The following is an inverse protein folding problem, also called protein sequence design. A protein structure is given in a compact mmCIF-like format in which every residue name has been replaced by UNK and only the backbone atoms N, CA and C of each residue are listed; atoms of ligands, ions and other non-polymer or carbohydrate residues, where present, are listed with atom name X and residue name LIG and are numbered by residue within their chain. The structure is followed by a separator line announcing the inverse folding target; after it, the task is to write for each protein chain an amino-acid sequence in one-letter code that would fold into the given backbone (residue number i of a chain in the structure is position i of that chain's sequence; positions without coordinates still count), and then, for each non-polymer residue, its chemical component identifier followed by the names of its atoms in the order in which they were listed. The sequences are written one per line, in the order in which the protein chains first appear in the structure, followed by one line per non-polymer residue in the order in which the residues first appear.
data_IF_903505934439
#
_entry.id   IF_903505934439
#
_cell.length_a   1.000
_cell.length_b   1.000
_cell.length_c   1.000
_cell.angle_alpha   90.00
_cell.angle_beta   90.00
_cell.angle_gamma   90.00
#
_symmetry.space_group_name_H-M   'P 1'
#
loop_
_entity.id
_entity.type
_entity.pdbx_description
1 polymer ?
#
# COMPACT_ATOMS: atom_id res chain seq x y z
N UNK A 1 -1.13 -16.20 -0.07
CA UNK A 1 -0.11 -16.19 -1.00
C UNK A 1 0.59 -17.92 -1.65
N UNK A 2 0.76 -17.86 -2.81
CA UNK A 2 0.71 -19.25 -3.32
C UNK A 2 1.97 -19.69 -3.67
N UNK A 3 3.57 -19.26 -3.10
CA UNK A 3 4.95 -20.01 -3.41
C UNK A 3 5.25 -19.56 -4.77
N UNK A 4 6.05 -20.34 -5.33
CA UNK A 4 6.42 -20.26 -6.54
C UNK A 4 5.52 -21.05 -7.66
N UNK A 5 6.05 -21.44 -9.29
CA UNK A 5 5.18 -22.53 -9.90
C UNK A 5 5.59 -23.81 -9.18
N UNK A 6 6.58 -23.99 -8.79
CA UNK A 6 7.50 -25.22 -8.58
C UNK A 6 7.47 -25.79 -7.15
N UNK A 7 5.95 -25.20 -6.57
CA UNK A 7 5.67 -25.54 -5.53
C UNK A 7 6.21 -24.97 -4.13
N UNK A 8 7.03 -24.49 -4.52
CA UNK A 8 8.22 -23.73 -3.66
C UNK A 8 8.06 -22.81 -2.87
N UNK A 9 7.96 -22.82 -1.36
CA UNK A 9 7.76 -21.34 -0.72
C UNK A 9 9.30 -20.15 -0.68
N UNK A 10 10.07 -21.31 -0.67
CA UNK A 10 11.39 -20.06 -0.52
C UNK A 10 11.68 -19.30 0.52
N UNK A 11 11.72 -19.49 2.05
CA UNK A 11 11.36 -18.21 2.72
C UNK A 11 12.75 -17.78 3.49
N UNK A 12 13.98 -18.44 2.61
CA UNK A 12 15.67 -17.76 2.96
C UNK A 12 15.74 -16.94 1.66
N UNK A 13 15.10 -17.05 0.10
CA UNK A 13 15.29 -16.35 -0.71
C UNK A 13 15.30 -14.61 -0.54
N UNK A 14 15.95 -14.20 -0.88
CA UNK A 14 16.21 -12.90 -0.88
C UNK A 14 14.43 -12.24 -1.82
N UNK A 15 13.54 -11.57 -1.12
CA UNK A 15 12.35 -11.01 -2.40
C UNK A 15 12.56 -9.93 -2.58
N UNK A 16 12.34 -9.79 -4.03
CA UNK A 16 12.32 -8.33 -4.82
C UNK A 16 11.12 -7.61 -4.59
N UNK A 17 11.40 -6.30 -5.12
CA UNK A 17 10.37 -5.02 -4.73
C UNK A 17 9.12 -5.60 -5.94
N UNK A 18 9.27 -6.34 -6.71
CA UNK A 18 7.96 -6.83 -7.58
C UNK A 18 6.94 -7.28 -6.73
N UNK A 19 7.97 -8.70 -5.71
CA UNK A 19 7.38 -9.35 -5.13
C UNK A 19 6.62 -8.94 -3.95
N UNK A 20 7.57 -8.45 -3.28
CA UNK A 20 6.82 -7.23 -1.84
C UNK A 20 5.46 -6.09 -2.44
N UNK A 21 5.30 -6.00 -3.86
CA UNK A 21 4.77 -5.12 -3.96
C UNK A 21 2.94 -6.24 -4.33
N UNK A 22 3.05 -7.58 -4.70
CA UNK A 22 2.24 -8.28 -4.94
C UNK A 22 1.73 -8.68 -3.69
N UNK A 23 2.37 -9.18 -2.30
CA UNK A 23 1.82 -9.51 -1.10
C UNK A 23 1.60 -8.84 -0.29
N UNK A 24 2.09 -7.11 -0.56
CA UNK A 24 1.37 -6.30 0.20
C UNK A 24 -0.28 -6.06 -0.37
N UNK A 25 -0.17 -5.74 -1.82
CA UNK A 25 -1.50 -5.25 -2.45
C UNK A 25 -2.75 -6.33 -1.86
N UNK A 26 -2.04 -7.70 -1.86
CA UNK A 26 -3.08 -8.95 -1.55
C UNK A 26 -3.30 -9.08 -0.15
N UNK A 27 -2.63 -8.72 0.59
CA UNK A 27 -2.49 -8.50 2.17
C UNK A 27 -3.35 -8.20 2.30
N UNK A 28 -3.71 -6.86 2.23
CA UNK A 28 -4.58 -5.27 2.60
C UNK A 28 -5.99 -5.60 1.85
N UNK A 29 -5.73 -5.97 0.83
CA UNK A 29 -6.71 -6.17 -0.69
C UNK A 29 -6.94 -4.60 -1.07
N UNK A 30 -5.58 -3.96 -1.34
CA UNK A 30 -5.68 -2.43 -1.69
C UNK A 30 -5.96 -2.44 -2.84
N UNK A 31 -6.73 -1.29 -2.90
CA UNK A 31 -6.97 -0.81 -4.28
C UNK A 31 -6.41 0.76 -4.89
N UNK A 32 -6.49 0.82 -6.05
CA UNK A 32 -5.67 1.62 -6.82
C UNK A 32 -5.98 3.29 -6.41
N UNK A 33 -4.86 4.20 -5.70
CA UNK A 33 -4.90 5.26 -4.94
C UNK A 33 -4.75 6.22 -6.41
N UNK A 34 -4.63 7.54 -5.75
CA UNK A 34 -4.97 8.57 -6.79
C UNK A 34 -3.72 9.39 -7.41
N UNK A 35 -2.30 9.07 -6.80
CA UNK A 35 -0.74 9.03 -7.16
C UNK A 35 -0.38 8.64 -8.55
N UNK A 36 0.08 9.14 -9.66
CA UNK A 36 0.88 8.90 -10.83
C UNK A 36 1.81 7.64 -10.93
N UNK A 37 1.93 6.72 -11.24
CA UNK A 37 1.70 5.30 -11.02
C UNK A 37 2.65 4.79 -12.24
N UNK A 38 3.28 5.89 -13.28
CA UNK A 38 3.51 5.22 -14.30
C UNK A 38 5.20 4.51 -14.32
N UNK A 39 6.02 3.55 -14.60
CA UNK A 39 7.20 3.19 -14.66
C UNK A 39 7.41 2.52 -16.19
N UNK A 40 8.35 2.65 -16.30
CA UNK A 40 8.81 2.31 -18.36
C UNK A 40 9.46 1.28 -18.03
N UNK A 41 9.43 0.47 -16.68
CA UNK A 41 9.97 -0.93 -16.58
C UNK A 41 9.41 -2.19 -15.85
N UNK A 42 7.98 -1.85 -16.11
CA UNK A 42 6.68 -2.48 -15.16
C UNK A 42 6.59 -3.60 -16.12
N UNK A 43 6.29 -5.16 -15.41
CA UNK A 43 5.90 -6.61 -16.29
C UNK A 43 4.75 -5.96 -17.00
N UNK A 44 3.92 -6.98 -17.79
CA UNK A 44 2.75 -7.00 -18.18
C UNK A 44 2.18 -7.76 -17.37
N UNK A 45 1.12 -7.64 -17.43
CA UNK A 45 -0.40 -7.88 -16.36
C UNK A 45 -0.27 -7.52 -14.91
N UNK A 46 -0.69 -8.56 -14.16
CA UNK A 46 -0.97 -8.65 -12.53
C UNK A 46 0.22 -8.12 -11.91
N UNK A 47 1.13 -8.23 -12.47
CA UNK A 47 2.53 -8.16 -11.54
C UNK A 47 3.16 -6.35 -12.19
N UNK A 48 2.56 -5.48 -13.08
CA UNK A 48 2.62 -4.37 -13.18
C UNK A 48 1.58 -3.78 -12.54
N UNK A 49 0.37 -4.29 -12.34
CA UNK A 49 -0.78 -3.54 -11.50
C UNK A 49 -0.68 -3.84 -10.13
N UNK A 50 0.37 -4.38 -9.11
CA UNK A 50 0.59 -4.72 -7.90
C UNK A 50 1.31 -3.48 -7.59
N UNK A 51 2.43 -3.08 -8.28
CA UNK A 51 3.22 -2.17 -8.54
C UNK A 51 2.58 -0.78 -8.15
N UNK A 52 2.05 -0.79 -9.49
CA UNK A 52 1.12 0.38 -9.56
C UNK A 52 0.09 1.06 -8.55
N UNK A 53 -0.32 -0.39 -7.75
CA UNK A 53 -1.46 -0.09 -6.62
C UNK A 53 -0.46 0.31 -5.33
N UNK A 54 0.35 -0.18 -5.01
CA UNK A 54 1.29 0.77 -3.97
C UNK A 54 1.96 2.00 -4.53
N UNK A 55 2.64 2.31 -5.73
CA UNK A 55 3.06 3.43 -6.15
C UNK A 55 1.59 4.59 -5.65
N UNK A 56 0.78 4.15 -6.34
CA UNK A 56 -0.64 5.28 -6.48
C UNK A 56 -1.34 5.71 -4.73
N UNK A 57 -0.84 4.66 -3.73
CA UNK A 57 -0.88 4.83 -2.70
C UNK A 57 0.15 5.66 -2.02
N UNK A 58 1.43 6.07 -2.74
CA UNK A 58 2.10 6.37 -1.86
C UNK A 58 2.90 5.56 -1.25
N UNK A 59 3.17 4.21 -0.74
CA UNK A 59 3.85 3.26 -0.11
C UNK A 59 4.96 3.17 -0.55
N UNK A 60 5.16 3.00 -2.14
CA UNK A 60 6.19 2.77 -2.78
C UNK A 60 6.95 3.95 -3.97
N UNK A 61 8.11 4.44 -4.42
CA UNK A 61 8.35 5.55 -5.10
C UNK A 61 9.33 4.49 -6.36
N UNK A 62 9.55 5.09 -6.95
CA UNK A 62 10.11 4.80 -8.45
C UNK A 62 11.62 5.48 -8.26
N UNK A 63 12.44 5.88 -9.19
CA UNK A 63 13.41 6.44 -9.46
C UNK A 63 13.53 7.34 -10.57
N UNK A 64 14.01 8.53 -10.19
CA UNK A 64 14.14 9.66 -11.13
C UNK A 64 14.54 9.64 -12.74
N UNK A 65 14.64 8.36 -13.30
CA UNK A 65 15.14 7.61 -14.43
C UNK A 65 13.79 7.47 -15.13
N UNK A 66 12.47 7.16 -14.44
CA UNK A 66 11.06 6.51 -14.46
C UNK A 66 11.36 5.35 -14.78
N UNK A 67 11.90 4.51 -13.66
CA UNK A 67 12.10 3.42 -13.72
C UNK A 67 11.24 2.48 -12.20
N UNK A 68 10.99 1.75 -11.94
CA UNK A 68 10.84 0.85 -10.59
C UNK A 68 11.86 -0.04 -9.75
N UNK A 69 12.37 -1.00 -11.06
CA UNK A 69 13.57 -1.82 -10.43
C UNK A 69 12.75 -3.23 -10.38
N UNK A 70 12.16 -3.52 -10.43
CA UNK A 70 10.72 -4.79 -9.79
C UNK A 70 11.63 -6.14 -9.43
N UNK A 71 12.92 -6.32 -10.23
CA UNK A 71 13.77 -7.46 -9.55
C UNK A 71 14.72 -6.78 -8.53
N UNK A 72 14.60 -5.72 -8.05
CA UNK A 72 15.72 -5.15 -7.31
C UNK A 72 15.42 -5.64 -5.45
N UNK A 73 16.41 -6.35 -5.18
CA UNK A 73 16.69 -6.83 -3.90
C UNK A 73 16.08 -5.87 -2.33
N UNK A 74 15.40 -5.83 -1.77
CA UNK A 74 15.18 -5.09 -0.46
C UNK A 74 15.43 -5.73 0.37
N UNK A 75 15.71 -4.93 1.29
CA UNK A 75 16.00 -5.18 2.83
C UNK A 75 14.87 -5.23 4.16
N UNK A 76 14.59 -6.15 4.74
CA UNK A 76 14.04 -6.24 5.86
C UNK A 76 13.65 -4.87 6.53
N UNK A 77 13.96 -3.93 6.53
CA UNK A 77 13.97 -2.86 7.32
C UNK A 77 12.70 -1.96 6.38
N UNK A 78 13.70 -1.83 4.62
CA UNK A 78 12.77 -1.29 3.84
C UNK A 78 10.93 -2.28 3.69
N UNK A 79 11.08 -3.82 3.61
CA UNK A 79 9.94 -4.67 3.63
C UNK A 79 8.74 -3.59 4.94
N UNK A 80 9.27 -3.83 5.87
CA UNK A 80 8.53 -3.44 7.34
C UNK A 80 8.07 -1.95 7.10
N UNK A 81 8.86 -0.86 6.66
CA UNK A 81 8.31 0.57 6.43
C UNK A 81 7.22 0.55 5.44
N UNK A 82 7.39 -0.58 4.31
CA UNK A 82 6.23 -0.90 3.24
C UNK A 82 5.12 -1.21 4.11
N UNK A 83 4.84 -2.02 4.79
CA UNK A 83 4.16 -2.69 5.70
C UNK A 83 3.69 -2.05 7.07
N UNK A 84 3.79 -1.01 7.17
CA UNK A 84 3.15 0.12 7.99
C UNK A 84 2.76 0.84 7.61
N UNK A 85 2.91 1.33 6.25
CA UNK A 85 2.41 2.20 5.68
C UNK A 85 1.00 1.67 4.53
N UNK A 86 0.94 0.65 4.18
CA UNK A 86 0.27 -0.50 3.65
C UNK A 86 -1.33 -0.42 4.72
N UNK A 87 -0.76 -0.91 5.90
CA UNK A 87 -1.77 -1.00 6.90
C UNK A 87 -2.54 0.22 6.95
N UNK A 88 -1.78 1.54 7.18
CA UNK A 88 -2.46 2.94 7.23
C UNK A 88 -3.64 3.13 6.17
N UNK A 89 -2.77 2.88 4.51
CA UNK A 89 -3.11 3.15 3.32
C UNK A 89 -4.70 2.21 3.35
N UNK A 90 -4.86 1.00 3.89
CA UNK A 90 -5.98 -0.11 3.88
C UNK A 90 -6.92 0.41 5.17
N UNK A 91 -6.46 1.13 6.46
CA UNK A 91 -7.41 1.43 7.21
C UNK A 91 -8.29 2.43 6.60
N UNK A 92 -7.54 3.69 5.84
CA UNK A 92 -7.78 4.90 5.43
C UNK A 92 -9.05 4.68 4.32
N UNK A 93 -8.71 3.16 3.46
CA UNK A 93 -9.56 2.97 1.87
C UNK A 93 -10.72 2.02 2.70
N UNK A 94 -10.64 1.71 3.77
CA UNK A 94 -11.76 1.16 5.29
C UNK A 94 -13.16 2.21 5.38
N UNK A 95 -12.61 3.36 5.70
CA UNK A 95 -13.07 4.23 6.56
C UNK A 95 -13.57 4.88 5.07
N UNK A 96 -13.45 5.08 3.76
CA UNK A 96 -13.45 5.65 2.57
C UNK A 96 -14.82 4.70 2.29
N UNK A 97 -14.67 3.48 2.49
CA UNK A 97 -15.60 2.25 1.99
C UNK A 97 -16.75 2.83 3.19
N UNK A 98 -16.27 2.38 4.05
CA UNK A 98 -17.39 2.53 4.74
C UNK A 98 -18.92 3.98 5.07
N UNK A 99 -17.76 4.92 4.74
CA UNK A 99 -18.67 6.24 3.98
C UNK A 99 -19.59 6.62 3.23
N UNK A 100 -19.12 5.35 2.38
CA UNK A 100 -20.51 4.98 1.44
C UNK A 100 -21.41 4.17 1.34
N UNK A 101 -21.23 3.39 2.76
CA UNK A 101 -23.02 2.63 3.26
C UNK A 101 -23.20 2.70 4.21
N UNK A 102 -23.88 3.75 3.95
CA UNK A 102 -24.32 5.17 4.99
C UNK A 102 -25.75 4.54 5.63
N UNK A 103 -26.21 2.99 5.47
CA UNK A 103 -27.56 2.66 5.28
C UNK A 103 -27.74 1.09 6.88
N UNK A 104 -26.91 1.07 7.28
CA UNK A 104 -27.14 0.17 8.25
C UNK A 104 -27.64 0.03 9.78
N UNK A 105 -27.64 1.53 10.10
CA UNK A 105 -27.99 2.07 11.47
C UNK A 105 -27.55 1.48 12.38
N UNK A 106 -25.84 1.13 12.11
CA UNK A 106 -24.70 1.14 12.82
C UNK A 106 -23.83 1.70 12.81
N UNK A 107 -22.73 2.56 14.01
CA UNK A 107 -22.21 3.43 13.37
C UNK A 107 -20.68 2.28 12.93
N UNK A 108 -20.24 2.37 12.07
CA UNK A 108 -19.15 1.49 11.11
C UNK A 108 -18.16 2.80 10.98
N UNK A 109 -18.65 3.97 10.67
CA UNK A 109 -17.22 4.95 10.13
C UNK A 109 -16.63 5.77 11.15
N UNK A 110 -17.34 5.69 11.78
CA UNK A 110 -16.44 6.51 13.46
C UNK A 110 -15.29 5.53 13.86
N UNK A 111 -15.35 4.39 14.15
CA UNK A 111 -13.96 3.33 14.58
C UNK A 111 -13.53 3.39 13.18
N UNK A 112 -14.14 2.91 12.26
CA UNK A 112 -12.93 2.81 10.96
C UNK A 112 -11.85 3.98 11.31
N UNK A 113 -12.50 5.32 11.52
CA UNK A 113 -11.63 6.54 11.25
C UNK A 113 -10.93 6.70 12.08
N UNK A 114 -11.42 6.15 13.60
CA UNK A 114 -10.19 6.43 14.68
C UNK A 114 -9.27 5.01 14.40
N UNK A 115 -9.41 4.10 13.91
CA UNK A 115 -8.32 3.25 13.40
C UNK A 115 -7.75 3.56 12.47
N UNK A 116 -7.88 4.29 11.73
CA UNK A 116 -7.17 4.36 10.57
C UNK A 116 -6.17 5.80 11.24
N UNK A 117 -7.01 6.50 12.16
CA UNK A 117 -6.00 7.98 12.86
C UNK A 117 -4.63 7.47 13.43
N UNK A 118 -5.43 6.40 14.52
CA UNK A 118 -4.19 5.54 14.98
C UNK A 118 -2.73 5.18 14.63
N UNK A 119 -3.09 4.33 13.05
CA UNK A 119 -1.84 4.10 12.18
C UNK A 119 -1.42 4.88 11.35
N UNK A 120 -1.99 6.26 11.18
CA UNK A 120 -1.34 7.52 10.22
C UNK A 120 -0.16 8.38 11.47
N UNK A 121 -0.73 8.24 12.43
CA UNK A 121 0.12 8.50 13.38
C UNK A 121 1.39 8.14 13.92
N UNK A 122 1.38 6.51 13.73
CA UNK A 122 2.41 5.96 13.95
C UNK A 122 3.64 6.22 12.67
N UNK A 123 3.21 6.56 11.26
CA UNK A 123 3.74 7.15 10.11
C UNK A 123 4.74 8.06 10.91
N UNK A 124 6.10 7.45 10.32
CA UNK A 124 7.58 8.18 9.96
C UNK A 124 7.23 9.66 9.45
N UNK A 125 7.27 10.93 10.17
CA UNK A 125 7.12 12.32 10.04
C UNK A 125 8.19 12.91 8.84
N UNK A 126 9.38 12.01 8.50
CA UNK A 126 10.72 12.25 8.04
C UNK A 126 10.94 11.76 6.77
N UNK A 127 10.80 10.17 6.70
CA UNK A 127 10.64 10.07 5.00
C UNK A 127 9.59 9.29 4.45
N UNK A 128 8.43 9.77 4.87
CA UNK A 128 7.30 9.51 4.01
C UNK A 128 6.03 10.95 4.86
N UNK A 129 6.63 11.95 4.71
CA UNK A 129 5.35 12.46 4.55
C UNK A 129 4.43 13.04 4.04
N UNK A 130 4.89 13.36 2.69
CA UNK A 130 3.76 13.47 1.80
C UNK A 130 2.70 12.62 1.94
N UNK A 131 2.75 11.01 1.90
CA UNK A 131 2.15 9.37 2.19
C UNK A 131 1.23 10.13 3.52
N UNK A 132 1.77 10.63 4.77
CA UNK A 132 0.95 10.57 5.77
C UNK A 132 -0.12 11.84 5.94
N UNK A 133 0.26 13.22 5.33
CA UNK A 133 -0.37 14.24 4.97
C UNK A 133 -1.86 14.35 3.79
N UNK A 134 -0.75 13.26 2.74
CA UNK A 134 -2.24 12.58 2.28
C UNK A 134 -3.16 11.79 2.53
N UNK A 135 -3.18 10.68 3.72
CA UNK A 135 -3.61 9.98 4.21
C UNK A 135 -4.47 10.43 4.74
N UNK A 136 -4.00 11.58 6.50
CA UNK A 136 -4.61 12.73 6.44
C UNK A 136 -6.22 13.56 6.30
N UNK A 137 -5.34 14.33 4.71
CA UNK A 137 -6.24 14.46 4.08
C UNK A 137 -7.74 14.21 3.94
N UNK A 138 -7.40 12.68 3.21
CA UNK A 138 -8.19 11.67 2.72
C UNK A 138 -9.32 11.58 4.04
N UNK A 139 -8.76 10.83 5.46
CA UNK A 139 -9.50 10.96 6.39
C UNK A 139 -9.80 12.02 7.33
N UNK A 140 -9.60 13.10 6.97
CA UNK A 140 -10.28 14.69 7.50
C UNK A 140 -11.74 14.63 6.50
N UNK A 141 -11.59 14.59 5.15
CA UNK A 141 -12.52 14.63 4.49
C UNK A 141 -13.93 13.56 4.86
N UNK A 142 -13.51 12.98 5.52
CA UNK A 142 -14.44 11.55 6.18
C UNK A 142 -15.75 12.34 7.24
N UNK A 143 -15.25 13.24 8.11
CA UNK A 143 -15.57 13.83 9.25
C UNK A 143 -16.63 14.51 8.72
#
# INVERSE_FOLDING_TARGET
IRGYPDGTFRPTQSITRGQIAQIVAKAFDLKMGKLPANFKDLPAGDAGNYIKILASNGIVKGYSDGTFRPQGVTTRAQFCKILTIAMAVSAVQTAEFNSTIQASGRDILTPAIAAAQVLIDVLPSDQDLETKLGLQASLDALK
#
